data_IF_004561833926
#
_entry.id   IF_004561833926
#
_cell.length_a   1.000
_cell.length_b   1.000
_cell.length_c   1.000
_cell.angle_alpha   90.00
_cell.angle_beta   90.00
_cell.angle_gamma   90.00
#
_symmetry.space_group_name_H-M   'P 1'
#
loop_
_entity.id
_entity.type
_entity.pdbx_description
1 polymer ?
#
# COMPACT_ATOMS: atom_id res chain seq x y z
N UNK A 1 -13.76 35.14 9.67
CA UNK A 1 -13.61 33.76 9.17
C UNK A 1 -12.07 33.52 8.53
N UNK A 2 -11.64 32.53 8.81
CA UNK A 2 -10.09 31.76 8.93
C UNK A 2 -9.86 32.41 7.03
N UNK A 3 -10.02 33.11 6.36
CA UNK A 3 -9.21 32.96 5.12
C UNK A 3 -9.52 32.22 3.94
N UNK A 4 -9.90 30.62 4.56
CA UNK A 4 -9.92 29.70 3.25
C UNK A 4 -11.02 29.88 2.43
N UNK A 5 -9.95 29.65 0.96
CA UNK A 5 -10.58 29.83 -0.13
C UNK A 5 -11.39 28.13 -0.54
N UNK A 6 -12.22 28.27 -0.87
CA UNK A 6 -13.37 26.55 -0.96
C UNK A 6 -12.75 26.95 -2.63
N UNK A 7 -12.16 25.09 -2.65
CA UNK A 7 -12.31 24.64 -4.42
C UNK A 7 -13.10 23.18 -4.47
N UNK A 8 -13.61 23.69 -5.16
CA UNK A 8 -14.89 22.74 -5.68
C UNK A 8 -14.37 22.13 -6.63
N UNK A 9 -14.88 20.51 -6.54
CA UNK A 9 -14.50 19.51 -7.30
C UNK A 9 -15.69 19.52 -8.50
N UNK A 10 -15.30 19.93 -10.15
CA UNK A 10 -16.72 19.63 -10.81
C UNK A 10 -17.24 18.34 -11.58
N UNK A 11 -18.26 17.83 -11.39
CA UNK A 11 -18.51 16.45 -12.23
C UNK A 11 -17.55 16.24 -13.16
N UNK A 12 -16.66 15.42 -13.43
CA UNK A 12 -16.17 14.68 -14.59
C UNK A 12 -14.70 15.57 -14.41
N UNK A 13 -14.24 16.30 -13.81
CA UNK A 13 -13.00 16.21 -13.48
C UNK A 13 -11.82 15.81 -12.34
N UNK A 14 -11.61 14.48 -12.14
CA UNK A 14 -10.78 13.53 -11.24
C UNK A 14 -9.66 14.07 -11.02
N UNK A 15 -9.46 14.82 -11.28
CA UNK A 15 -7.37 15.49 -11.18
C UNK A 15 -7.53 16.30 -9.87
N UNK A 16 -8.88 16.81 -9.10
CA UNK A 16 -8.78 17.70 -8.01
C UNK A 16 -9.07 16.86 -6.55
N UNK A 17 -9.68 15.56 -6.18
CA UNK A 17 -10.31 14.76 -5.48
C UNK A 17 -9.85 13.35 -5.38
N UNK A 18 -8.90 13.10 -6.32
CA UNK A 18 -8.44 11.59 -6.53
C UNK A 18 -7.66 10.96 -5.59
N UNK A 19 -6.90 11.74 -5.06
CA UNK A 19 -5.96 11.61 -3.56
C UNK A 19 -7.41 11.21 -2.08
N UNK A 20 -8.14 11.61 -2.05
CA UNK A 20 -9.44 11.91 -1.05
C UNK A 20 -10.35 10.42 -1.79
N UNK A 21 -10.33 10.42 -2.95
CA UNK A 21 -11.57 9.39 -3.49
C UNK A 21 -10.55 8.11 -2.88
N UNK A 22 -9.16 7.78 -3.42
CA UNK A 22 -8.29 6.27 -3.27
C UNK A 22 -8.07 6.57 -2.00
N UNK A 23 -8.19 7.22 -0.42
CA UNK A 23 -8.12 7.18 0.81
C UNK A 23 -9.19 6.59 1.10
N UNK A 24 -10.35 7.05 0.71
CA UNK A 24 -11.90 6.33 0.81
C UNK A 24 -12.06 5.27 0.65
N UNK A 25 -11.95 4.78 -0.54
CA UNK A 25 -11.76 3.88 -1.12
C UNK A 25 -10.89 2.47 -0.50
N UNK A 26 -9.88 3.07 0.24
CA UNK A 26 -9.05 1.65 0.62
C UNK A 26 -9.66 1.86 2.26
N UNK A 27 -10.14 2.70 2.72
CA UNK A 27 -11.01 2.85 4.11
C UNK A 27 -12.16 2.05 3.83
N UNK A 28 -12.56 1.97 3.02
CA UNK A 28 -14.30 1.08 2.47
C UNK A 28 -13.63 -0.70 2.96
N UNK A 29 -12.18 -0.42 2.29
CA UNK A 29 -12.24 -2.00 1.62
C UNK A 29 -11.88 -2.39 2.93
N UNK A 30 -11.33 -1.77 3.78
CA UNK A 30 -10.48 -2.14 5.25
C UNK A 30 -12.08 -2.63 5.88
N UNK A 31 -12.81 -1.31 6.11
CA UNK A 31 -14.26 -1.64 6.32
C UNK A 31 -14.96 -2.30 6.64
N UNK A 32 -15.36 -2.80 5.03
CA UNK A 32 -15.58 -4.08 4.49
C UNK A 32 -15.23 -5.45 4.76
N UNK A 33 -14.25 -5.59 5.05
CA UNK A 33 -13.17 -7.11 5.63
C UNK A 33 -13.86 -6.99 6.81
N UNK A 34 -14.15 -6.18 7.91
CA UNK A 34 -14.16 -6.46 8.98
C UNK A 34 -15.66 -6.84 9.35
N UNK A 35 -16.30 -5.78 8.95
CA UNK A 35 -18.08 -5.60 8.63
C UNK A 35 -18.64 -6.65 8.38
N UNK A 36 -18.61 -6.90 7.13
CA UNK A 36 -19.26 -7.89 5.97
C UNK A 36 -18.76 -8.75 6.17
N UNK A 37 -17.49 -9.43 5.77
CA UNK A 37 -17.08 -10.91 6.15
C UNK A 37 -16.43 -11.26 6.93
N UNK A 38 -17.53 -11.35 8.34
CA UNK A 38 -17.45 -11.95 8.91
C UNK A 38 -16.44 -12.38 10.25
N UNK A 39 -14.97 -11.61 10.49
CA UNK A 39 -14.29 -11.48 11.66
C UNK A 39 -15.04 -11.23 12.51
N UNK A 40 -15.00 -12.29 13.92
CA UNK A 40 -15.87 -12.24 15.26
C UNK A 40 -16.44 -10.87 15.65
N UNK A 41 -16.21 -9.66 14.88
CA UNK A 41 -16.45 -7.97 15.42
C UNK A 41 -18.30 -8.25 15.11
N UNK A 42 -18.91 -8.90 15.09
CA UNK A 42 -20.39 -9.30 14.79
C UNK A 42 -21.55 -7.97 15.44
N UNK A 43 -20.77 -7.86 16.73
CA UNK A 43 -20.92 -6.35 17.48
C UNK A 43 -20.43 -5.42 17.81
N UNK A 44 -19.49 -5.22 16.45
CA UNK A 44 -18.77 -4.01 16.14
C UNK A 44 -19.36 -3.07 14.87
N UNK A 45 -19.76 -2.45 14.99
CA UNK A 45 -20.81 -1.24 13.97
C UNK A 45 -19.19 -0.48 13.34
N UNK A 46 -19.43 -0.13 12.09
CA UNK A 46 -18.54 0.40 11.30
C UNK A 46 -17.91 1.83 11.48
N UNK A 47 -19.13 2.65 12.73
CA UNK A 47 -18.28 3.49 13.39
C UNK A 47 -17.35 3.52 14.16
N UNK A 48 -17.57 2.19 14.86
CA UNK A 48 -16.96 1.86 16.21
C UNK A 48 -15.36 1.66 15.30
N UNK A 49 -15.15 1.03 14.62
CA UNK A 49 -14.03 0.42 14.17
C UNK A 49 -13.21 1.25 13.44
N UNK A 50 -13.67 3.00 13.22
CA UNK A 50 -13.00 4.17 12.34
C UNK A 50 -11.83 4.42 13.14
N UNK A 51 -11.58 4.24 14.17
CA UNK A 51 -10.96 5.11 15.19
C UNK A 51 -9.19 3.83 14.29
N UNK A 52 -9.59 2.87 14.27
CA UNK A 52 -8.80 1.75 14.47
C UNK A 52 -8.22 1.67 12.66
N UNK A 53 -9.33 2.13 11.72
CA UNK A 53 -9.24 2.12 10.29
C UNK A 53 -8.08 2.88 10.13
N UNK A 54 -8.54 4.20 10.86
CA UNK A 54 -7.69 5.51 10.52
C UNK A 54 -6.07 4.96 10.77
N UNK A 55 -6.20 4.72 12.42
CA UNK A 55 -5.18 3.98 12.56
C UNK A 55 -4.10 3.35 12.24
N UNK A 56 -4.60 2.31 11.35
CA UNK A 56 -3.92 1.08 10.64
C UNK A 56 -3.67 2.10 9.02
N UNK A 57 -4.54 2.52 8.67
CA UNK A 57 -4.15 3.21 7.08
C UNK A 57 -3.09 4.52 7.44
N UNK A 58 -3.08 5.20 8.59
CA UNK A 58 -2.02 5.92 9.05
C UNK A 58 0.05 5.47 9.21
N UNK A 59 -0.40 4.17 9.90
CA UNK A 59 0.84 3.60 10.04
C UNK A 59 1.36 2.50 9.08
N UNK A 60 0.43 2.33 8.08
CA UNK A 60 0.63 1.22 6.96
C UNK A 60 1.87 2.19 6.21
N UNK A 61 2.63 1.40 5.45
CA UNK A 61 3.48 2.05 4.65
C UNK A 61 2.44 2.01 3.37
N UNK A 62 2.64 3.29 2.35
CA UNK A 62 2.32 3.41 0.57
C UNK A 62 3.11 3.30 -0.12
N UNK A 63 2.46 2.46 -0.82
CA UNK A 63 3.34 2.38 -2.30
C UNK A 63 3.91 3.63 -2.82
N UNK A 64 3.19 4.59 -3.23
CA UNK A 64 4.30 5.34 -3.94
C UNK A 64 4.94 6.53 -3.21
N UNK A 65 4.55 6.63 -1.78
CA UNK A 65 5.66 7.37 -0.96
C UNK A 65 6.94 6.79 -0.44
N UNK A 66 6.83 5.43 -0.39
CA UNK A 66 7.30 4.67 0.41
C UNK A 66 7.65 4.55 2.00
N UNK A 67 6.51 5.38 2.02
CA UNK A 67 6.43 5.48 3.96
C UNK A 67 5.00 6.15 4.37
N UNK A 68 4.83 5.94 5.87
CA UNK A 68 3.42 5.88 6.32
C UNK A 68 3.05 7.06 6.23
N UNK A 69 1.40 7.98 6.06
CA UNK A 69 1.11 9.20 6.21
C UNK A 69 1.63 9.60 7.49
N UNK A 70 2.01 8.75 8.64
CA UNK A 70 1.99 9.43 9.94
C UNK A 70 3.36 9.96 10.38
N UNK A 71 4.29 9.17 8.95
CA UNK A 71 5.95 9.11 9.20
C UNK A 71 6.13 10.77 8.41
N UNK A 72 5.08 10.96 7.32
CA UNK A 72 5.13 12.13 6.84
C UNK A 72 5.06 13.49 6.94
N UNK A 73 3.61 13.38 7.73
CA UNK A 73 2.61 14.12 8.44
C UNK A 73 3.46 15.13 9.80
N UNK A 74 4.24 14.05 10.58
CA UNK A 74 4.43 14.28 12.13
C UNK A 74 5.80 13.78 11.93
N UNK A 75 6.37 13.08 11.27
CA UNK A 75 7.45 12.78 11.59
C UNK A 75 8.03 11.08 12.18
N UNK A 76 6.83 11.06 12.91
CA UNK A 76 6.93 9.85 13.73
C UNK A 76 5.56 8.93 13.41
N UNK A 77 5.51 7.21 13.59
CA UNK A 77 4.72 6.31 13.17
C UNK A 77 4.76 5.56 14.86
N UNK A 78 3.30 6.05 15.64
CA UNK A 78 2.90 5.44 16.71
C UNK A 78 3.00 3.69 16.36
N UNK A 79 3.21 3.48 17.53
CA UNK A 79 3.91 2.01 18.51
C UNK A 79 2.19 1.22 18.40
N UNK A 80 1.54 0.46 17.63
CA UNK A 80 0.41 -0.51 17.47
C UNK A 80 0.38 -1.51 18.66
N UNK A 81 -0.82 -2.42 19.39
CA UNK A 81 -0.42 -3.23 20.11
C UNK A 81 0.13 -4.39 19.45
N UNK A 82 -0.06 -4.94 18.06
CA UNK A 82 0.85 -5.76 17.77
C UNK A 82 2.32 -5.54 17.12
N UNK A 83 2.75 -4.38 17.54
CA UNK A 83 4.70 -3.72 17.67
C UNK A 83 4.96 -4.65 19.32
N UNK A 84 3.82 -4.26 19.69
CA UNK A 84 4.25 -4.96 21.52
C UNK A 84 4.11 -6.52 21.82
N UNK A 85 3.62 -7.23 20.60
CA UNK A 85 3.46 -8.63 21.07
C UNK A 85 4.77 -9.50 20.71
N UNK A 86 5.42 -9.99 21.95
CA UNK A 86 6.51 -10.33 21.83
C UNK A 86 7.07 -11.73 20.70
N UNK A 87 7.26 -11.76 20.06
CA UNK A 87 7.42 -12.54 18.52
C UNK A 87 7.97 -14.01 19.29
N UNK A 88 8.73 -13.82 20.52
CA UNK A 88 9.47 -15.21 21.18
C UNK A 88 8.21 -16.08 21.87
N UNK A 89 7.03 -15.21 22.25
CA UNK A 89 5.96 -15.72 22.96
C UNK A 89 4.69 -16.50 21.88
N UNK A 90 5.21 -16.16 20.88
CA UNK A 90 3.70 -17.02 19.87
C UNK A 90 4.41 -18.28 19.58
N UNK A 91 3.57 -19.01 19.93
CA UNK A 91 3.95 -20.52 19.46
C UNK A 91 2.93 -21.02 18.18
N UNK A 92 4.03 -20.44 16.82
CA UNK A 92 3.10 -20.75 15.44
C UNK A 92 3.49 -22.15 15.34
N UNK A 93 2.07 -22.78 15.21
CA UNK A 93 1.82 -24.20 14.57
C UNK A 93 3.28 -24.11 13.79
N UNK A 94 3.77 -25.65 13.90
CA UNK A 94 5.02 -26.13 12.95
C UNK A 94 4.42 -26.44 11.26
N UNK A 95 3.35 -25.61 10.79
CA UNK A 95 3.02 -25.77 9.56
C UNK A 95 2.64 -24.66 8.96
N UNK A 96 2.79 -23.47 9.74
CA UNK A 96 2.37 -22.40 9.53
C UNK A 96 3.51 -21.56 9.35
N UNK A 97 4.84 -22.06 9.92
CA UNK A 97 6.38 -21.92 9.88
C UNK A 97 6.44 -22.17 8.74
N UNK A 98 6.55 -23.77 8.62
CA UNK A 98 6.73 -24.33 6.99
C UNK A 98 6.58 -23.53 6.20
N UNK A 99 4.77 -23.32 6.04
CA UNK A 99 4.55 -22.44 5.06
C UNK A 99 5.05 -20.92 4.73
N UNK A 100 5.02 -19.93 5.76
CA UNK A 100 5.93 -18.79 5.90
C UNK A 100 7.61 -18.89 4.99
N UNK A 101 8.23 -19.61 5.52
CA UNK A 101 9.34 -20.28 4.88
C UNK A 101 9.19 -20.78 3.50
N UNK A 102 8.46 -21.22 3.33
CA UNK A 102 8.11 -21.04 2.06
C UNK A 102 7.54 -20.56 1.06
N UNK A 103 6.91 -19.46 1.52
CA UNK A 103 6.32 -18.32 1.61
C UNK A 103 7.65 -17.40 0.80
N UNK A 104 8.21 -16.95 1.81
CA UNK A 104 9.30 -16.17 1.67
C UNK A 104 10.50 -16.77 0.63
N UNK A 105 11.01 -17.81 0.64
CA UNK A 105 11.58 -18.67 -0.60
C UNK A 105 10.94 -18.36 -1.98
N UNK A 106 9.42 -18.50 -1.98
CA UNK A 106 9.23 -18.10 -3.35
C UNK A 106 9.06 -16.89 -3.76
N UNK A 107 9.06 -16.12 -2.33
CA UNK A 107 8.97 -14.57 -2.92
C UNK A 107 10.33 -13.79 -3.20
N UNK A 108 11.71 -14.79 -2.89
CA UNK A 108 12.82 -14.05 -2.90
C UNK A 108 13.45 -14.47 -4.53
N UNK A 109 12.68 -15.78 -4.30
CA UNK A 109 12.86 -16.31 -6.15
C UNK A 109 12.39 -15.79 -6.92
N UNK A 110 11.02 -15.53 -6.84
CA UNK A 110 10.23 -14.56 -7.50
C UNK A 110 11.23 -13.09 -8.18
N UNK A 111 11.35 -12.47 -6.79
CA UNK A 111 11.89 -11.33 -7.26
C UNK A 111 13.16 -11.46 -7.85
N UNK A 112 14.16 -12.59 -7.72
CA UNK A 112 15.43 -12.43 -9.14
C UNK A 112 14.79 -13.15 -10.22
N UNK A 113 14.08 -13.81 -10.32
CA UNK A 113 14.06 -13.80 -11.72
C UNK A 113 13.19 -12.83 -12.10
N UNK A 114 12.24 -11.66 -11.64
CA UNK A 114 12.06 -10.56 -12.14
C UNK A 114 13.28 -9.37 -12.42
N UNK A 115 14.04 -9.80 -11.74
CA UNK A 115 15.45 -8.48 -12.04
C UNK A 115 16.26 -9.57 -13.07
N UNK A 116 16.60 -10.58 -12.66
CA UNK A 116 17.38 -11.62 -14.30
C UNK A 116 16.33 -10.79 -15.81
N UNK A 117 15.00 -11.38 -15.73
CA UNK A 117 13.84 -10.75 -16.77
C UNK A 117 14.29 -9.41 -16.88
N UNK A 118 14.51 -8.44 -15.89
CA UNK A 118 14.68 -6.52 -16.66
C UNK A 118 16.04 -6.83 -16.91
N UNK A 119 16.78 -7.29 -16.52
CA UNK A 119 18.46 -7.04 -16.96
C UNK A 119 18.85 -7.59 -18.40
N UNK A 120 18.14 -9.37 -18.31
CA UNK A 120 17.63 -9.68 -19.97
C UNK A 120 17.60 -8.89 -20.98
N UNK A 121 16.32 -8.38 -20.62
CA UNK A 121 14.93 -7.04 -21.26
C UNK A 121 15.83 -5.72 -22.04
N UNK A 122 17.05 -5.52 -20.90
CA UNK A 122 17.52 -4.69 -21.08
C UNK A 122 18.72 -4.40 -22.09
N UNK A 123 19.36 -5.93 -21.96
CA UNK A 123 20.59 -5.95 -22.82
C UNK A 123 20.21 -6.37 -23.72
N UNK A 124 18.92 -7.20 -24.07
CA UNK A 124 18.18 -6.99 -26.01
C UNK A 124 17.62 -5.93 -26.20
N UNK A 125 17.32 -5.15 -25.43
CA UNK A 125 16.99 -3.66 -26.32
C UNK A 125 17.46 -2.83 -26.93
N UNK A 126 19.16 -2.83 -26.08
CA UNK A 126 20.04 -2.35 -26.04
C UNK A 126 21.19 -2.70 -27.55
N UNK A 127 20.80 -4.07 -27.76
CA UNK A 127 21.94 -4.51 -28.97
C UNK A 127 20.82 -3.83 -29.96
N UNK A 128 19.96 -4.54 -30.05
CA UNK A 128 18.64 -4.22 -31.06
C UNK A 128 18.31 -2.70 -31.16
N UNK A 129 18.39 -1.60 -30.62
CA UNK A 129 17.97 -0.72 -30.80
C UNK A 129 19.16 0.96 -31.82
N UNK A 130 18.20 0.83 -32.56
CA UNK A 130 19.02 2.51 -33.48
C UNK A 130 18.42 3.08 -32.91
N UNK A 131 18.87 4.18 -33.09
CA UNK A 131 18.50 5.39 -32.39
C UNK A 131 18.12 6.26 -33.81
N UNK A 132 16.97 6.42 -33.85
CA UNK A 132 16.13 7.47 -35.10
C UNK A 132 16.93 8.55 -35.62
N UNK A 133 17.63 8.74 -36.21
CA UNK A 133 18.12 9.82 -36.98
C UNK A 133 16.89 10.78 -37.75
N UNK A 134 16.57 11.69 -36.49
CA UNK A 134 15.88 12.89 -37.08
C UNK A 134 16.34 14.21 -37.67
N UNK A 135 16.79 14.48 -38.92
CA UNK A 135 16.38 15.85 -39.41
C UNK A 135 15.52 16.53 -38.77
N UNK A 136 16.14 17.81 -38.04
CA UNK A 136 15.47 19.19 -37.84
C UNK A 136 14.61 19.53 -38.96
N UNK A 137 13.82 19.39 -39.51
CA UNK A 137 12.57 20.06 -40.16
C UNK A 137 11.11 19.54 -40.60
N UNK A 138 10.97 18.06 -40.21
CA UNK A 138 10.11 17.54 -40.41
C UNK A 138 8.51 17.43 -39.53
#
# INVERSE_FOLDING_TARGET
MLGTKLAFSTAYHPQTDGLAERMIQTMEEILRRFCAYGMEYKDHDWVTLLPVVQQVYNTSQHSTPGKSPSLVEKGWKPLLPVDHLEKHLLTIHPTANDFHDMWKRSCDTSAKCIAESEEYKKQRYDKTHMEPDFKEGD
#
